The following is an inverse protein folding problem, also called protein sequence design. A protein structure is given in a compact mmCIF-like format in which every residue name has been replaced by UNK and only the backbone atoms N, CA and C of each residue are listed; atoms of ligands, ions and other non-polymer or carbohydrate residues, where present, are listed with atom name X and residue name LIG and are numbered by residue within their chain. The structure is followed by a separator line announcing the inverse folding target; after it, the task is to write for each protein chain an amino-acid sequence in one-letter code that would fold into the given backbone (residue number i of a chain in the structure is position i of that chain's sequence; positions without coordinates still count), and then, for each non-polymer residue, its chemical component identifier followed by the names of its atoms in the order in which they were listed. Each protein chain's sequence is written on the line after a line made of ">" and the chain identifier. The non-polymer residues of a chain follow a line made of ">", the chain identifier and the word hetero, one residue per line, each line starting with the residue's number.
data_IF_228758226781
#
_entry.id   IF_228758226781
#
_cell.length_a   1.000
_cell.length_b   1.000
_cell.length_c   1.000
_cell.angle_alpha   90.00
_cell.angle_beta   90.00
_cell.angle_gamma   90.00
#
_symmetry.space_group_name_H-M   'P 1'
#
loop_
_entity.id
_entity.type
_entity.pdbx_description
1 polymer ?
#
# COMPACT_ATOMS: atom_id res chain seq x y z
N UNK A 1 -11.23 -15.53 6.27
CA UNK A 1 -11.80 -14.72 5.23
C UNK A 1 -10.91 -13.86 4.61
N UNK A 2 -9.90 -14.05 3.97
CA UNK A 2 -9.15 -13.45 3.43
C UNK A 2 -8.75 -11.83 3.26
N UNK A 3 -7.89 -11.18 3.72
CA UNK A 3 -7.85 -9.57 3.94
C UNK A 3 -6.76 -8.65 3.34
N UNK A 4 -7.08 -7.76 2.73
CA UNK A 4 -5.75 -7.08 1.61
C UNK A 4 -5.94 -5.74 2.66
N UNK A 5 -5.06 -4.99 3.04
CA UNK A 5 -5.04 -3.42 3.44
C UNK A 5 -4.81 -2.73 2.31
N UNK A 6 -5.82 -1.58 1.91
CA UNK A 6 -5.36 -0.67 0.75
C UNK A 6 -4.76 0.75 1.67
N UNK A 7 -3.43 1.19 0.98
CA UNK A 7 -2.75 1.98 2.37
C UNK A 7 -2.08 3.23 0.82
N UNK A 8 -2.30 4.75 1.65
CA UNK A 8 -1.69 5.79 0.09
C UNK A 8 -2.06 6.89 0.86
N UNK A 9 -1.32 7.83 0.43
CA UNK A 9 -1.22 9.04 0.58
C UNK A 9 -2.26 9.67 0.56
N UNK A 10 -3.01 10.60 1.22
CA UNK A 10 -4.26 11.68 1.06
C UNK A 10 -3.98 12.09 -0.33
N UNK A 11 -5.13 11.90 -0.87
CA UNK A 11 -5.52 12.35 -2.51
C UNK A 11 -4.99 11.73 -3.18
N UNK A 12 -4.23 10.41 -3.11
CA UNK A 12 -3.60 9.65 -4.46
C UNK A 12 -4.73 8.61 -5.19
N UNK A 13 -5.68 8.65 -4.79
CA UNK A 13 -6.92 8.28 -5.68
C UNK A 13 -7.25 7.47 -5.11
N UNK A 14 -6.97 7.06 -3.98
CA UNK A 14 -7.23 5.50 -2.84
C UNK A 14 -8.72 5.17 -3.08
N UNK A 15 -9.65 6.27 -2.84
CA UNK A 15 -11.23 6.03 -2.77
C UNK A 15 -11.44 5.40 -3.80
N UNK A 16 -11.29 6.13 -5.15
CA UNK A 16 -11.50 5.50 -6.70
C UNK A 16 -10.71 4.60 -7.00
N UNK A 17 -9.77 4.07 -6.46
CA UNK A 17 -8.93 2.15 -7.01
C UNK A 17 -10.11 1.60 -5.86
N UNK A 18 -10.40 1.31 -4.56
CA UNK A 18 -11.44 0.85 -3.85
C UNK A 18 -12.72 1.03 -4.44
N UNK A 19 -13.41 1.92 -4.91
CA UNK A 19 -14.43 1.72 -5.40
C UNK A 19 -14.15 0.66 -6.82
N UNK A 20 -13.22 1.00 -7.65
CA UNK A 20 -12.98 0.58 -8.61
C UNK A 20 -12.75 -1.03 -8.54
N UNK A 21 -12.52 -1.60 -7.80
CA UNK A 21 -12.02 -2.92 -7.00
C UNK A 21 -13.47 -3.59 -6.65
N UNK A 22 -13.77 -3.08 -5.88
CA UNK A 22 -15.06 -3.78 -4.90
C UNK A 22 -16.12 -3.13 -5.21
N UNK A 23 -16.41 -2.45 -6.28
CA UNK A 23 -18.05 -2.24 -6.75
C UNK A 23 -18.80 -1.70 -5.72
N UNK A 24 -20.43 -2.02 -5.91
CA UNK A 24 -21.42 -1.60 -4.96
C UNK A 24 -21.41 -2.27 -3.51
N UNK A 25 -20.37 -3.71 -3.65
CA UNK A 25 -20.16 -4.46 -2.51
C UNK A 25 -19.54 -4.09 -1.12
N UNK A 26 -19.87 -2.93 -0.55
CA UNK A 26 -18.96 -2.17 0.74
C UNK A 26 -19.70 -1.85 1.60
N UNK A 27 -19.07 -2.09 3.09
CA UNK A 27 -19.58 -1.64 4.11
C UNK A 27 -18.95 -0.90 4.48
N UNK A 28 -19.84 0.52 5.61
CA UNK A 28 -19.03 1.84 5.90
C UNK A 28 -19.55 1.57 6.95
N UNK A 29 -18.31 2.22 7.88
CA UNK A 29 -18.77 1.86 9.47
C UNK A 29 -17.62 3.02 10.13
N UNK A 30 -17.32 2.84 10.94
CA UNK A 30 -16.35 3.58 11.63
C UNK A 30 -15.36 2.42 12.63
N UNK A 31 -14.34 3.07 12.97
CA UNK A 31 -13.29 2.26 13.28
C UNK A 31 -13.47 2.08 14.93
N UNK A 32 -13.64 1.20 15.69
CA UNK A 32 -13.71 0.99 16.99
C UNK A 32 -13.20 1.84 17.90
N UNK A 33 -14.54 2.93 18.62
CA UNK A 33 -13.88 3.71 19.68
C UNK A 33 -13.60 4.90 19.17
N UNK A 34 -13.45 5.29 17.85
CA UNK A 34 -12.90 6.33 16.83
C UNK A 34 -13.87 6.95 15.88
N UNK A 35 -14.13 8.48 15.60
CA UNK A 35 -15.00 8.77 14.71
C UNK A 35 -14.55 8.47 13.25
N UNK A 36 -13.13 7.85 13.33
CA UNK A 36 -12.74 7.97 11.89
C UNK A 36 -13.49 6.74 10.93
N UNK A 37 -13.40 7.04 9.65
CA UNK A 37 -14.29 5.73 8.86
C UNK A 37 -13.84 4.97 8.47
N UNK A 38 -13.94 3.59 8.29
CA UNK A 38 -13.66 2.28 7.91
C UNK A 38 -14.53 1.83 6.89
N UNK A 39 -13.85 1.35 6.05
CA UNK A 39 -14.56 0.92 4.43
C UNK A 39 -14.25 -0.20 4.28
N UNK A 40 -15.17 -1.22 4.13
CA UNK A 40 -14.67 -2.95 3.96
C UNK A 40 -15.37 -3.26 2.15
N UNK A 41 -14.94 -3.81 1.72
CA UNK A 41 -15.37 -4.48 0.02
C UNK A 41 -14.72 -5.68 -0.09
N UNK A 42 -15.80 -6.94 -0.77
CA UNK A 42 -15.18 -7.79 -1.42
C UNK A 42 -14.41 -7.12 -2.51
N UNK A 43 -13.54 -7.72 -2.82
CA UNK A 43 -12.60 -7.39 -4.48
C UNK A 43 -13.29 -7.97 -5.41
N UNK A 44 -14.08 -7.75 -6.92
CA UNK A 44 -14.76 -8.31 -7.55
C UNK A 44 -14.41 -9.29 -8.45
N UNK A 45 -15.02 -10.76 -8.32
CA UNK A 45 -14.43 -11.87 -8.60
C UNK A 45 -13.31 -12.45 -7.92
N UNK A 46 -13.08 -12.25 -6.63
CA UNK A 46 -11.98 -13.01 -5.70
C UNK A 46 -12.96 -13.06 -4.32
N UNK A 47 -12.00 -14.07 -3.29
CA UNK A 47 -12.26 -13.93 -2.31
C UNK A 47 -11.80 -13.32 -0.98
N UNK A 48 -11.08 -12.29 -1.39
CA UNK A 48 -10.35 -11.15 -0.68
C UNK A 48 -11.36 -10.00 -0.20
N UNK A 49 -11.20 -10.20 0.78
CA UNK A 49 -11.86 -8.36 1.63
C UNK A 49 -10.75 -7.41 1.17
N UNK A 50 -11.26 -6.31 0.83
CA UNK A 50 -10.44 -4.97 1.01
C UNK A 50 -10.82 -4.20 2.37
N UNK A 51 -9.78 -3.49 2.87
CA UNK A 51 -10.29 -2.73 3.89
C UNK A 51 -9.47 -1.53 3.23
N UNK A 52 -10.59 -0.20 3.50
CA UNK A 52 -9.75 1.03 3.11
C UNK A 52 -9.01 1.36 4.02
N UNK A 53 -7.53 1.86 4.52
CA UNK A 53 -7.15 2.36 5.66
C UNK A 53 -7.11 3.81 5.61
N UNK A 54 -7.43 4.22 6.71
CA UNK A 54 -7.03 6.25 6.75
C UNK A 54 -5.86 6.32 5.67
N UNK A 55 -6.07 7.84 5.19
CA UNK A 55 -4.73 8.20 3.90
C UNK A 55 -3.89 8.61 5.46
N UNK A 56 -2.41 8.31 5.21
CA UNK A 56 -1.29 8.44 5.77
C UNK A 56 -0.27 8.87 5.20
N UNK A 57 0.85 9.81 5.70
CA UNK A 57 1.83 9.61 5.15
C UNK A 57 3.03 9.30 5.66
N UNK A 58 2.75 8.58 7.06
CA UNK A 58 4.09 7.27 7.71
C UNK A 58 3.15 7.07 8.43
N UNK A 59 3.90 5.79 8.75
CA UNK A 59 3.67 5.09 10.10
C UNK A 59 3.90 5.35 11.14
N UNK A 60 4.91 6.59 11.20
CA UNK A 60 4.86 6.65 12.88
C UNK A 60 3.39 7.74 13.39
N UNK A 61 3.43 7.13 14.78
CA UNK A 61 1.85 7.55 14.98
C UNK A 61 1.12 8.83 15.42
N UNK A 62 1.58 10.10 14.65
CA UNK A 62 1.59 11.11 15.08
C UNK A 62 0.42 11.86 14.76
N UNK A 63 -0.57 10.96 14.08
CA UNK A 63 -1.75 11.21 14.55
C UNK A 63 -2.77 10.14 14.12
N UNK A 64 -4.14 9.96 14.70
CA UNK A 64 -5.15 9.19 15.00
C UNK A 64 -5.21 8.39 13.47
N UNK A 65 -5.19 8.90 12.59
CA UNK A 65 -5.58 8.21 11.58
C UNK A 65 -3.89 7.31 10.98
N UNK A 66 -2.53 7.50 11.13
CA UNK A 66 -1.46 6.76 11.59
C UNK A 66 -1.37 5.81 11.99
N UNK A 67 -2.17 5.94 13.35
CA UNK A 67 -2.16 4.66 14.79
C UNK A 67 -3.11 3.89 14.16
N UNK A 68 -4.43 4.37 13.53
CA UNK A 68 -5.46 3.45 12.95
C UNK A 68 -4.70 2.05 11.87
N UNK A 69 -4.01 3.14 11.32
CA UNK A 69 -3.43 2.30 10.23
C UNK A 69 -2.39 1.17 10.29
N UNK A 70 -1.17 1.96 11.46
CA UNK A 70 -0.29 0.87 11.98
C UNK A 70 -0.64 -0.32 12.66
N UNK A 71 -1.58 0.55 13.21
CA UNK A 71 -1.89 -0.89 14.23
C UNK A 71 -2.88 -2.13 13.64
N UNK A 72 -3.21 -1.78 12.48
CA UNK A 72 -4.39 -2.55 11.79
C UNK A 72 -3.16 -3.69 11.17
N UNK A 73 -2.28 -3.07 10.18
CA UNK A 73 -1.43 -3.59 9.31
C UNK A 73 -0.53 -4.35 10.56
N UNK A 74 0.09 -4.05 11.35
CA UNK A 74 1.20 -4.74 12.82
C UNK A 74 -0.05 -5.79 13.27
N UNK A 75 -0.92 -5.47 13.76
CA UNK A 75 -1.84 -6.71 14.85
C UNK A 75 -3.11 -7.19 14.25
N UNK A 76 -3.59 -7.02 13.48
CA UNK A 76 -4.97 -7.83 12.22
C UNK A 76 -4.08 -8.37 11.43
N UNK A 77 -2.90 -8.23 10.77
CA UNK A 77 -2.41 -8.72 10.18
C UNK A 77 -3.13 -8.84 8.85
N UNK A 78 -3.13 -8.49 7.31
CA UNK A 78 -3.55 -8.58 6.22
C UNK A 78 -2.98 -9.47 5.39
N UNK A 79 -3.12 -10.10 4.73
CA UNK A 79 -2.58 -11.23 3.97
C UNK A 79 -1.49 -10.41 2.65
N UNK A 80 -2.00 -9.00 2.28
CA UNK A 80 -1.34 -8.48 1.82
C UNK A 80 -1.57 -7.24 1.94
N UNK A 81 -0.94 -5.92 0.64
CA UNK A 81 -1.11 -4.62 1.04
C UNK A 81 -0.71 -4.10 -0.52
N UNK A 82 -1.98 -3.46 -0.72
CA UNK A 82 -1.72 -2.74 -1.86
C UNK A 82 -1.84 -1.36 -1.14
N UNK A 83 -0.40 -0.31 -1.77
CA UNK A 83 0.13 0.56 -1.43
C UNK A 83 -0.05 1.39 -3.06
N UNK A 84 -0.94 2.01 -2.73
CA UNK A 84 -1.20 3.13 -3.57
C UNK A 84 -0.62 4.56 -3.51
N UNK A 85 0.02 5.31 -5.08
CA UNK A 85 0.69 6.66 -4.79
C UNK A 85 0.55 7.53 -6.01
N UNK A 86 0.44 8.26 -6.19
CA UNK A 86 0.35 9.51 -6.74
C UNK A 86 1.25 9.54 -7.83
N UNK A 87 1.62 9.32 -9.02
CA UNK A 87 2.88 9.60 -9.66
C UNK A 87 3.25 10.61 -9.95
N UNK A 88 2.30 11.90 -9.85
CA UNK A 88 2.77 13.18 -10.05
C UNK A 88 3.52 13.91 -8.94
N UNK A 89 3.48 13.30 -8.05
CA UNK A 89 4.55 13.01 -6.57
C UNK A 89 4.89 12.44 -6.10
N UNK A 90 5.58 11.24 -6.61
CA UNK A 90 6.26 10.21 -6.67
C UNK A 90 7.20 9.82 -4.96
N UNK A 91 8.17 10.74 -5.25
CA UNK A 91 9.38 11.04 -4.14
C UNK A 91 8.97 11.33 -3.07
N UNK A 92 7.61 12.13 -2.90
CA UNK A 92 6.87 11.67 -1.33
C UNK A 92 6.35 11.15 -0.89
N UNK A 93 5.53 10.60 -1.88
CA UNK A 93 4.80 9.23 -1.73
C UNK A 93 5.79 7.73 -1.46
N UNK A 94 6.65 7.92 -2.02
CA UNK A 94 7.24 6.65 -1.62
C UNK A 94 8.20 6.49 -0.22
N UNK A 95 8.28 7.56 0.30
CA UNK A 95 8.32 7.68 2.12
C UNK A 95 7.70 6.44 2.46
N UNK A 96 6.02 6.63 2.40
CA UNK A 96 5.50 5.53 3.06
C UNK A 96 5.45 3.93 2.47
N UNK A 97 6.10 4.21 1.07
CA UNK A 97 6.48 2.81 0.47
C UNK A 97 7.51 2.36 1.04
N UNK A 98 8.48 3.09 1.51
CA UNK A 98 9.99 2.36 1.86
C UNK A 98 9.31 1.42 3.43
N UNK A 99 8.87 2.36 4.35
CA UNK A 99 8.09 2.03 5.19
C UNK A 99 7.35 0.48 5.35
N UNK A 100 6.70 0.38 4.42
CA UNK A 100 5.79 -0.43 4.33
C UNK A 100 6.69 -1.92 3.64
N UNK A 101 7.87 -1.54 2.83
CA UNK A 101 8.76 -2.87 2.60
C UNK A 101 9.23 -3.21 4.04
N UNK A 102 9.66 -2.20 4.77
CA UNK A 102 10.39 -2.51 6.37
C UNK A 102 9.64 -3.69 6.83
N UNK A 103 8.30 -3.72 7.23
CA UNK A 103 7.37 -4.59 7.74
C UNK A 103 7.42 -6.27 6.94
N UNK A 104 7.88 -6.43 5.81
CA UNK A 104 7.89 -7.66 5.29
C UNK A 104 6.96 -8.46 5.05
N UNK A 105 5.33 -7.86 4.39
CA UNK A 105 4.36 -8.46 4.21
C UNK A 105 4.16 -8.54 2.60
N UNK A 106 4.03 -9.53 1.67
CA UNK A 106 3.23 -9.42 0.46
C UNK A 106 3.00 -8.06 0.55
N UNK A 107 2.90 -7.64 -0.99
CA UNK A 107 3.01 -6.27 -1.15
C UNK A 107 2.93 -6.27 -2.92
N UNK A 108 1.61 -4.97 -3.04
CA UNK A 108 1.77 -4.44 -4.88
C UNK A 108 1.98 -2.81 -4.20
N UNK A 109 2.62 -2.35 -5.48
CA UNK A 109 3.13 -0.80 -5.37
C UNK A 109 1.66 -0.34 -6.57
N UNK A 110 1.22 0.83 -6.57
CA UNK A 110 0.14 1.11 -7.33
C UNK A 110 0.51 2.02 -7.60
N UNK A 111 0.97 2.49 -8.74
CA UNK A 111 1.15 4.01 -9.32
C UNK A 111 -0.23 4.50 -10.08
N UNK A 112 -0.89 5.64 -9.20
CA UNK A 112 -2.04 6.32 -10.04
C UNK A 112 -1.86 7.17 -10.66
N UNK A 113 -2.59 8.08 -11.73
CA UNK A 113 -2.37 9.20 -11.95
C UNK A 113 -1.79 9.03 -13.15
N UNK A 114 -0.78 8.16 -13.62
CA UNK A 114 -0.26 7.76 -14.91
C UNK A 114 -0.79 8.30 -16.45
N UNK A 115 -2.04 8.61 -16.26
CA UNK A 115 -2.66 9.83 -17.63
C UNK A 115 -1.97 11.13 -17.34
N UNK A 116 -1.66 11.43 -16.27
CA UNK A 116 -1.56 13.03 -15.88
C UNK A 116 0.32 12.75 -16.12
N UNK A 117 0.68 11.78 -15.32
CA UNK A 117 2.44 11.77 -15.69
C UNK A 117 2.30 12.17 -17.04
N UNK A 118 1.70 11.24 -17.82
CA UNK A 118 2.53 11.29 -19.26
C UNK A 118 1.80 12.84 -20.20
N UNK A 119 0.40 13.05 -19.49
CA UNK A 119 0.12 14.66 -19.97
C UNK A 119 1.12 15.67 -19.53
N UNK A 120 1.69 15.73 -18.69
CA UNK A 120 2.84 16.74 -18.23
C UNK A 120 3.83 16.44 -19.03
N UNK A 121 3.97 15.32 -19.59
CA UNK A 121 5.58 14.80 -20.45
C UNK A 121 6.44 14.05 -19.71
N UNK A 122 6.14 13.87 -18.76
CA UNK A 122 6.73 12.87 -17.52
C UNK A 122 6.70 11.46 -18.32
N UNK A 123 7.56 10.32 -17.43
CA UNK A 123 7.64 9.15 -17.54
C UNK A 123 7.94 8.64 -16.54
N UNK A 124 7.78 7.36 -15.60
CA UNK A 124 8.08 6.80 -14.52
C UNK A 124 8.59 5.26 -15.42
N UNK A 125 9.82 4.63 -15.12
CA UNK A 125 10.37 3.41 -15.59
C UNK A 125 9.41 2.38 -14.87
N UNK A 126 8.67 2.27 -14.27
CA UNK A 126 7.88 1.00 -13.86
C UNK A 126 8.79 -0.10 -13.35
N UNK A 127 9.65 -0.60 -14.39
CA UNK A 127 10.23 -1.87 -14.38
C UNK A 127 11.27 -1.91 -13.28
N UNK A 128 12.08 -0.96 -14.42
CA UNK A 128 13.30 -0.36 -13.09
C UNK A 128 12.75 -0.13 -11.38
N UNK A 129 11.74 0.67 -11.50
CA UNK A 129 11.24 0.66 -9.89
C UNK A 129 10.93 -0.58 -9.34
N UNK A 130 10.08 -1.64 -10.02
CA UNK A 130 10.01 -2.66 -9.70
C UNK A 130 11.17 -3.36 -9.20
N UNK A 131 12.42 -3.33 -9.80
CA UNK A 131 13.57 -4.06 -9.75
C UNK A 131 14.20 -3.58 -8.07
N UNK A 132 14.36 -2.18 -8.47
CA UNK A 132 15.11 -1.46 -7.46
C UNK A 132 14.10 -1.82 -5.90
N UNK A 133 13.13 -1.79 -5.95
CA UNK A 133 12.00 -2.46 -5.13
C UNK A 133 12.09 -3.58 -4.48
N UNK A 134 11.97 -4.01 -4.99
CA UNK A 134 11.73 -5.87 -5.64
C UNK A 134 10.57 -5.89 -4.90
N UNK A 135 9.50 -5.87 -4.95
CA UNK A 135 7.77 -6.06 -5.14
C UNK A 135 7.58 -5.49 -6.86
N UNK A 136 6.23 -5.82 -6.87
CA UNK A 136 5.59 -5.47 -7.94
C UNK A 136 5.23 -4.46 -7.95
N UNK A 137 5.32 -3.70 -9.36
CA UNK A 137 4.77 -2.09 -9.93
C UNK A 137 3.60 -2.15 -10.38
N UNK A 138 2.65 -2.09 -10.07
CA UNK A 138 1.22 -1.79 -11.63
C UNK A 138 1.30 -0.15 -11.54
N UNK A 139 1.04 0.36 -12.91
CA UNK A 139 0.97 1.64 -13.30
C UNK A 139 -0.54 1.46 -13.32
N UNK A 140 -1.22 2.23 -12.87
CA UNK A 140 -2.74 3.03 -13.18
C UNK A 140 -3.25 4.33 -13.27
N UNK A 141 -4.60 4.09 -14.13
CA UNK A 141 -5.39 5.41 -14.08
C UNK A 141 -6.26 4.81 -13.27
N UNK A 142 -6.73 5.32 -11.67
CA UNK A 142 -7.94 5.06 -11.45
C UNK A 142 -9.08 5.02 -11.87
N UNK A 143 -9.30 6.70 -12.28
CA UNK A 143 -10.05 7.32 -12.97
C UNK A 143 -10.76 7.31 -14.38
N UNK A 144 -9.83 6.76 -15.28
CA UNK A 144 -10.35 5.71 -16.75
C UNK A 144 -10.03 4.36 -16.32
N UNK A 145 -10.47 3.88 -15.72
CA UNK A 145 -10.32 1.97 -14.84
C UNK A 145 -9.32 1.61 -15.74
N UNK A 146 -8.31 1.93 -15.97
CA UNK A 146 -7.09 1.45 -16.44
C UNK A 146 -6.33 0.79 -15.86
N UNK A 147 -5.92 -0.68 -16.20
CA UNK A 147 -4.69 -1.35 -15.61
C UNK A 147 -5.39 -2.18 -14.55
N UNK A 148 -6.22 -1.89 -13.96
CA UNK A 148 -7.04 -2.48 -12.67
C UNK A 148 -7.26 -3.62 -12.11
N UNK A 149 -7.65 -4.66 -13.27
CA UNK A 149 -7.32 -5.90 -13.40
C UNK A 149 -5.93 -6.53 -12.95
N UNK A 150 -5.04 -5.89 -13.39
CA UNK A 150 -3.30 -6.20 -12.75
C UNK A 150 -3.29 -5.81 -11.61
N UNK A 151 -3.88 -4.48 -10.80
CA UNK A 151 -3.67 -5.06 -9.77
C UNK A 151 -4.30 -5.99 -8.78
N UNK A 152 -5.49 -6.65 -9.26
CA UNK A 152 -5.79 -7.68 -8.48
C UNK A 152 -4.74 -9.23 -9.10
N UNK A 153 -4.36 -9.23 -10.03
CA UNK A 153 -3.93 -10.41 -10.59
C UNK A 153 -2.35 -10.41 -10.02
N UNK A 154 -1.47 -9.18 -9.65
CA UNK A 154 -0.56 -8.80 -8.70
C UNK A 154 -0.40 -9.19 -7.72
N UNK A 155 -1.21 -8.76 -7.09
CA UNK A 155 -2.13 -9.36 -5.35
C UNK A 155 -2.32 -11.07 -5.10
N UNK A 156 -3.02 -11.14 -6.20
CA UNK A 156 -3.43 -12.86 -6.16
C UNK A 156 -1.45 -13.66 -5.77
N UNK A 157 -0.63 -13.21 -6.76
CA UNK A 157 0.80 -13.64 -7.37
C UNK A 157 1.21 -13.29 -6.12
N UNK A 158 1.37 -12.02 -5.38
CA UNK A 158 2.20 -11.92 -4.14
C UNK A 158 1.74 -12.75 -3.07
N UNK A 159 0.17 -12.98 -2.91
CA UNK A 159 -0.45 -13.81 -1.96
C UNK A 159 0.18 -15.41 -1.72
N UNK A 160 0.21 -15.82 -3.37
CA UNK A 160 -0.41 -17.06 -3.40
C UNK A 160 1.26 -17.75 -3.36
N UNK A 161 2.11 -17.17 -3.93
CA UNK A 161 3.81 -17.25 -3.36
C UNK A 161 3.93 -16.77 -2.71
N UNK A 162 4.21 -15.85 -1.81
CA UNK A 162 4.66 -15.87 -0.85
C UNK A 162 5.52 -14.75 -0.92
N UNK A 163 5.55 -13.73 -1.86
CA UNK A 163 6.31 -12.92 -1.92
C UNK A 163 6.79 -11.61 -1.44
N UNK A 164 7.52 -11.72 -0.22
CA UNK A 164 7.68 -10.68 0.48
C UNK A 164 8.95 -9.63 -0.24
N UNK A 165 8.85 -8.76 0.36
CA UNK A 165 9.70 -7.54 -0.51
C UNK A 165 11.22 -7.66 0.59
N UNK A 166 12.22 -7.35 0.10
CA UNK A 166 13.36 -7.45 0.27
C UNK A 166 13.95 -6.69 1.63
N UNK A 167 15.10 -7.25 2.49
CA UNK A 167 15.39 -6.54 3.35
C UNK A 167 15.99 -5.61 3.04
N UNK A 168 15.77 -3.83 3.57
CA UNK A 168 16.36 -2.72 3.16
C UNK A 168 17.87 -3.06 3.80
N UNK A 169 18.94 -2.78 2.84
CA UNK A 169 20.08 -2.59 3.54
C UNK A 169 20.81 -1.27 3.95
N UNK A 170 20.67 -1.35 4.98
CA UNK A 170 21.10 0.20 5.48
C UNK A 170 22.82 0.62 5.38
N UNK A 171 23.21 1.78 5.33
CA UNK A 171 24.44 2.12 5.38
C UNK A 171 25.33 1.00 7.17
N UNK A 172 26.59 0.86 7.32
CA UNK A 172 27.10 0.31 7.98
C UNK A 172 26.78 0.80 9.38
N UNK A 173 26.94 2.33 10.17
CA UNK A 173 26.73 2.72 10.72
C UNK A 173 25.20 2.52 11.36
N UNK A 174 24.28 2.85 10.49
CA UNK A 174 22.67 3.02 10.51
C UNK A 174 22.24 1.37 11.14
N UNK A 175 22.86 0.28 10.25
CA UNK A 175 22.67 -0.79 10.73
C UNK A 175 23.63 -1.43 11.91
N UNK A 176 24.58 -1.01 12.45
CA UNK A 176 25.32 -1.35 13.66
C UNK A 176 24.28 -0.83 14.77
N UNK A 177 23.54 0.42 14.97
CA UNK A 177 22.52 0.93 15.39
C UNK A 177 21.65 0.26 16.09
N UNK A 178 21.17 -0.38 14.61
CA UNK A 178 19.91 -1.12 14.70
C UNK A 178 20.29 -2.46 15.57
N UNK A 179 21.47 -2.97 15.52
CA UNK A 179 22.05 -4.52 15.89
C UNK A 179 22.36 -4.16 17.60
N UNK A 180 22.55 -3.12 17.76
CA UNK A 180 22.59 -2.83 19.36
C UNK A 180 21.25 -2.51 19.99
N UNK A 181 20.78 -1.97 19.45
CA UNK A 181 18.94 -1.41 20.01
C UNK A 181 18.53 -3.03 20.24
N UNK A 182 17.91 -3.77 18.91
CA UNK A 182 18.17 -5.28 19.16
C UNK A 182 18.41 -6.17 20.01
N UNK A 183 20.17 -5.75 20.11
CA UNK A 183 20.55 -6.65 21.72
C UNK A 183 19.91 -6.08 23.04
N UNK A 184 19.77 -5.32 23.20
CA UNK A 184 18.89 -4.36 24.41
C UNK A 184 17.26 -4.43 24.35
N UNK A 185 16.42 -5.07 23.70
CA UNK A 185 15.07 -5.39 23.62
C UNK A 185 14.72 -6.82 23.66
N UNK A 186 15.57 -8.00 23.03
CA UNK A 186 15.68 -9.21 22.99
C UNK A 186 16.17 -9.49 24.53
#
# INVERSE_FOLDING_TARGET
>A
MHSIALVGNPNCGKTTLFNALTGSNQYVGNWAGVTVEKKVGKIINSDYQLVDLPGIYSLSPYSMEEKLAGEYIIKEGPEAIINIIDGTNIERNLYLTVQLIELRKPMVLVINMMDDVKASGGNIDVLYLSDLLGIPVVPISARRNHNIDKVVEEVHKVIKHNIIPPEINYDNSTQNALNEIYSIIV
#
